data_IF_621062509202
#
_entry.id   IF_621062509202
#
_cell.length_a   1.000
_cell.length_b   1.000
_cell.length_c   1.000
_cell.angle_alpha   90.00
_cell.angle_beta   90.00
_cell.angle_gamma   90.00
#
_symmetry.space_group_name_H-M   'P 1'
#
loop_
_entity.id
_entity.type
_entity.pdbx_description
1 polymer ?
#
# COMPACT_ATOMS: atom_id res chain seq x y z
N UNK A 1 10.34 -0.21 5.49
CA UNK A 1 9.06 -0.22 4.61
C UNK A 1 10.16 1.22 4.01
N UNK A 2 10.15 0.77 2.46
CA UNK A 2 10.26 2.62 1.58
C UNK A 2 8.48 3.07 1.33
N UNK A 3 9.14 4.62 1.53
CA UNK A 3 7.64 5.53 1.25
C UNK A 3 7.41 5.85 -0.11
N UNK A 4 6.46 6.34 -0.61
CA UNK A 4 6.29 6.81 -1.97
C UNK A 4 6.72 6.45 -3.14
N UNK A 5 6.92 5.01 -3.30
CA UNK A 5 7.14 4.02 -4.41
C UNK A 5 5.94 4.14 -5.28
N UNK A 6 6.55 5.09 -6.55
CA UNK A 6 5.32 5.87 -7.53
C UNK A 6 5.95 7.29 -7.75
N UNK A 7 6.53 8.56 -7.19
CA UNK A 7 7.19 9.68 -7.37
C UNK A 7 8.01 9.72 -7.96
N UNK A 8 8.46 8.90 -8.53
CA UNK A 8 9.41 8.67 -9.57
C UNK A 8 11.29 7.67 -9.62
N UNK A 9 11.89 7.61 -10.45
CA UNK A 9 13.03 6.92 -10.51
C UNK A 9 14.14 6.88 -9.33
N UNK A 10 14.12 7.31 -8.27
CA UNK A 10 15.18 7.76 -7.12
C UNK A 10 14.32 6.65 -6.31
N UNK A 11 13.41 6.18 -5.99
CA UNK A 11 12.52 5.18 -5.39
C UNK A 11 12.56 4.15 -5.91
N UNK A 12 12.91 3.75 -6.77
CA UNK A 12 13.46 2.19 -7.35
C UNK A 12 14.91 2.28 -6.91
N UNK A 13 15.63 2.84 -7.19
CA UNK A 13 17.23 2.61 -6.95
C UNK A 13 17.68 2.65 -5.21
N UNK A 14 16.09 2.99 -4.68
CA UNK A 14 16.82 2.69 -3.10
C UNK A 14 15.93 1.41 -3.02
N UNK A 15 14.73 0.99 -3.52
CA UNK A 15 13.87 -0.29 -2.96
C UNK A 15 15.30 -1.64 -3.17
N UNK A 16 16.01 -1.35 -4.99
CA UNK A 16 17.51 -1.81 -5.22
C UNK A 16 18.15 -1.94 -3.89
N UNK A 17 19.11 -0.90 -3.96
CA UNK A 17 19.82 -0.80 -2.68
C UNK A 17 19.46 -1.59 -1.29
N UNK A 18 18.50 -0.89 -0.68
CA UNK A 18 18.06 -1.21 0.49
C UNK A 18 17.32 -2.93 0.65
N UNK A 19 16.72 -3.13 -0.01
CA UNK A 19 16.14 -4.76 -0.09
C UNK A 19 14.76 -4.77 1.15
N UNK A 20 14.18 -3.54 1.13
CA UNK A 20 12.91 -3.81 2.15
C UNK A 20 11.81 -4.61 2.09
N UNK A 21 11.69 -5.31 3.37
CA UNK A 21 10.22 -6.12 3.23
C UNK A 21 9.38 -5.44 3.35
N UNK A 22 8.82 -4.19 2.77
CA UNK A 22 7.80 -3.20 2.56
C UNK A 22 8.27 -2.51 1.25
N UNK A 23 7.20 -2.86 0.25
CA UNK A 23 7.31 -1.36 -0.48
C UNK A 23 5.27 -0.52 -0.38
N UNK A 24 5.67 0.52 -0.30
CA UNK A 24 4.23 1.26 0.18
C UNK A 24 3.64 2.05 -1.71
N UNK A 25 2.84 1.73 -1.99
CA UNK A 25 2.49 2.09 -3.62
C UNK A 25 1.82 3.63 -3.32
N UNK A 26 2.30 4.88 -3.60
CA UNK A 26 1.71 5.90 -2.85
C UNK A 26 0.20 6.34 -3.51
N UNK A 27 -0.36 6.95 -3.05
CA UNK A 27 -1.86 7.69 -3.46
C UNK A 27 -1.67 7.92 -4.88
N UNK A 28 -0.84 9.11 -5.26
CA UNK A 28 -0.85 8.72 -6.80
C UNK A 28 -1.03 7.58 -7.93
N UNK A 29 -0.52 6.79 -7.24
CA UNK A 29 -0.84 5.50 -7.95
C UNK A 29 -2.15 4.57 -7.25
N UNK A 30 -2.47 4.48 -6.50
CA UNK A 30 -3.74 3.95 -5.90
C UNK A 30 -5.20 4.66 -6.47
N UNK A 31 -5.13 6.37 -6.30
CA UNK A 31 -6.18 6.61 -7.20
C UNK A 31 -6.88 6.66 -8.25
N UNK A 32 -8.12 6.05 -8.44
CA UNK A 32 -8.29 5.78 -9.81
C UNK A 32 -8.03 4.76 -10.41
N UNK A 33 -7.57 4.08 -9.77
CA UNK A 33 -6.69 2.45 -10.80
C UNK A 33 -7.36 1.69 -10.77
N UNK A 34 -8.65 1.74 -10.77
CA UNK A 34 -9.98 0.79 -11.50
C UNK A 34 -10.20 1.61 -12.73
N UNK A 35 -9.85 2.71 -13.37
CA UNK A 35 -10.17 3.26 -14.30
C UNK A 35 -9.50 3.86 -15.22
N UNK A 36 -7.75 3.45 -14.62
CA UNK A 36 -6.75 4.13 -15.71
C UNK A 36 -5.94 2.47 -15.63
N UNK A 37 -6.15 2.53 -17.14
CA UNK A 37 -5.18 1.44 -17.67
C UNK A 37 -3.65 1.36 -17.18
N UNK A 38 -2.97 2.22 -17.57
CA UNK A 38 -1.97 2.86 -17.33
C UNK A 38 -1.25 2.82 -16.15
N UNK A 39 -1.87 3.71 -15.19
CA UNK A 39 -1.68 3.09 -13.73
C UNK A 39 -1.66 1.96 -13.01
N UNK A 40 -2.87 0.88 -13.38
CA UNK A 40 -2.97 -0.55 -13.06
C UNK A 40 -1.77 -1.22 -14.19
N UNK A 41 -1.55 -1.06 -14.91
CA UNK A 41 0.31 -1.53 -15.67
C UNK A 41 1.31 -1.37 -14.98
N UNK A 42 1.46 -0.30 -14.30
CA UNK A 42 2.42 0.44 -13.84
C UNK A 42 2.69 -0.41 -12.46
N UNK A 43 1.47 -0.04 -11.34
CA UNK A 43 1.05 -1.25 -10.27
C UNK A 43 1.66 -2.50 -10.40
N UNK A 44 1.03 -2.98 -11.53
CA UNK A 44 1.14 -4.94 -11.50
C UNK A 44 2.68 -5.04 -12.14
N UNK A 45 3.41 -4.21 -12.46
CA UNK A 45 5.09 -4.38 -12.68
C UNK A 45 5.53 -4.04 -11.24
N UNK A 46 4.91 -3.37 -10.64
CA UNK A 46 5.26 -3.02 -9.19
C UNK A 46 5.57 -4.39 -8.28
N UNK A 47 3.96 -4.58 -8.36
CA UNK A 47 3.67 -5.61 -7.41
C UNK A 47 4.94 -6.97 -7.91
N UNK A 48 4.76 -7.04 -9.18
CA UNK A 48 5.78 -8.27 -9.69
C UNK A 48 6.83 -8.62 -8.86
N UNK A 49 7.50 -7.24 -9.14
CA UNK A 49 8.83 -6.76 -8.49
C UNK A 49 9.20 -7.05 -7.26
N UNK A 50 8.41 -6.21 -6.27
CA UNK A 50 8.13 -6.64 -4.95
C UNK A 50 7.97 -8.22 -4.93
N UNK A 51 7.15 -9.15 -5.28
CA UNK A 51 7.31 -10.72 -5.35
C UNK A 51 8.61 -11.36 -5.63
N UNK A 52 9.09 -10.84 -6.13
CA UNK A 52 10.39 -11.41 -7.13
C UNK A 52 11.23 -11.29 -5.96
N UNK A 53 11.27 -10.20 -5.30
CA UNK A 53 12.36 -9.45 -4.17
C UNK A 53 12.01 -10.32 -2.49
N UNK A 54 11.11 -10.92 -3.04
CA UNK A 54 10.23 -11.04 -1.33
C UNK A 54 9.63 -9.94 0.00
N UNK A 55 9.66 -8.57 -1.28
CA UNK A 55 8.59 -8.07 -0.56
C UNK A 55 7.62 -7.69 -0.42
N UNK A 56 6.30 -7.33 0.52
CA UNK A 56 5.18 -7.04 0.22
C UNK A 56 4.44 -5.87 -0.12
N UNK A 57 3.36 -5.85 -0.85
CA UNK A 57 3.01 -4.34 -1.11
C UNK A 57 2.11 -3.70 -0.38
N UNK A 58 1.93 -2.57 0.07
CA UNK A 58 0.87 -1.91 0.81
C UNK A 58 0.45 -0.40 0.36
N UNK A 59 -0.64 -0.80 -0.04
CA UNK A 59 -1.50 0.45 -1.16
C UNK A 59 -2.01 1.23 -0.07
N UNK A 60 -1.31 2.83 -0.55
CA UNK A 60 -1.82 4.05 -0.07
C UNK A 60 -3.10 5.07 -0.54
N UNK A 61 -3.99 5.32 0.15
CA UNK A 61 -5.04 6.29 -0.28
C UNK A 61 -6.38 5.53 -1.00
N UNK A 62 -6.62 4.40 -0.44
CA UNK A 62 -7.83 3.66 -0.69
C UNK A 62 -9.26 4.72 -0.21
N UNK A 63 -9.57 5.10 -1.28
CA UNK A 63 -11.13 5.88 -0.77
C UNK A 63 -12.23 4.85 -1.20
N UNK A 64 -12.10 4.54 -2.24
CA UNK A 64 -13.51 3.55 -2.83
C UNK A 64 -12.97 2.62 -3.07
N UNK A 65 -14.18 1.95 -2.58
CA UNK A 65 -14.49 0.32 -3.48
C UNK A 65 -13.96 -0.41 -4.36
N UNK A 66 -13.99 0.69 -5.69
CA UNK A 66 -13.62 0.26 -7.12
C UNK A 66 -12.01 0.37 -6.76
N UNK A 67 -11.13 1.11 -6.17
CA UNK A 67 -10.00 1.25 -6.19
C UNK A 67 -9.76 -0.08 -5.01
N UNK A 68 -10.54 -0.29 -4.57
CA UNK A 68 -9.91 -1.76 -3.10
C UNK A 68 -10.05 -2.61 -4.20
N UNK A 69 -11.05 -3.15 -4.43
CA UNK A 69 -11.55 -4.28 -5.29
C UNK A 69 -10.06 -4.31 -6.76
N UNK A 70 -9.82 -3.50 -7.34
CA UNK A 70 -8.72 -3.71 -8.21
C UNK A 70 -7.62 -4.12 -7.44
N UNK A 71 -7.22 -3.41 -6.19
CA UNK A 71 -5.61 -3.95 -5.84
C UNK A 71 -5.85 -4.96 -5.14
N UNK A 72 -7.14 -5.81 -4.39
CA UNK A 72 -7.15 -6.94 -3.92
C UNK A 72 -7.14 -7.75 -5.09
N UNK A 73 -7.19 -7.63 -6.49
CA UNK A 73 -7.79 -8.32 -7.62
C UNK A 73 -6.49 -8.48 -8.23
N UNK A 74 -5.57 -7.19 -8.22
CA UNK A 74 -4.31 -7.32 -8.37
C UNK A 74 -2.85 -8.15 -7.53
N UNK A 75 -3.53 -8.49 -6.41
CA UNK A 75 -2.87 -9.56 -5.40
C UNK A 75 -2.16 -8.42 -3.94
N UNK A 76 -2.98 -7.47 -4.19
CA UNK A 76 -2.13 -6.53 -3.11
C UNK A 76 -2.37 -7.00 -1.59
N UNK A 77 -1.64 -7.05 -0.56
CA UNK A 77 -2.01 -7.60 0.88
C UNK A 77 -2.35 -6.97 1.72
N UNK A 78 -1.98 -5.40 1.81
CA UNK A 78 -2.06 -4.97 2.60
C UNK A 78 -2.71 -3.18 1.86
N UNK A 79 -3.73 -2.42 2.36
CA UNK A 79 -3.91 -0.95 2.57
C UNK A 79 -4.46 -0.18 3.56
N UNK A 80 -4.53 1.05 2.93
CA UNK A 80 -4.49 2.26 3.73
C UNK A 80 -5.73 3.10 3.58
N UNK A 81 -6.45 3.75 3.58
CA UNK A 81 -7.06 4.92 3.05
C UNK A 81 -8.55 5.31 3.74
N UNK A 82 -9.37 6.01 3.42
CA UNK A 82 -10.52 6.58 4.13
C UNK A 82 -11.69 6.05 3.80
N UNK A 83 -11.37 4.62 2.34
CA UNK A 83 -12.43 3.66 2.26
C UNK A 83 -12.50 2.80 3.90
N UNK A 84 -11.32 2.55 4.66
CA UNK A 84 -11.51 1.79 5.90
C UNK A 84 -11.36 2.60 7.47
N UNK A 85 -11.20 3.31 7.01
CA UNK A 85 -11.38 4.72 8.09
C UNK A 85 -10.46 5.74 8.20
N UNK A 86 -10.72 7.10 8.77
CA UNK A 86 -9.99 8.49 8.98
C UNK A 86 -9.27 8.02 9.85
N UNK A 87 -7.83 8.34 9.79
CA UNK A 87 -6.71 8.69 10.77
C UNK A 87 -7.21 8.91 11.82
N UNK A 88 -7.67 8.24 13.11
CA UNK A 88 -7.70 8.40 14.64
C UNK A 88 -6.46 8.30 15.25
N UNK A 89 -6.37 9.21 16.51
CA UNK A 89 -5.66 9.37 17.61
C UNK A 89 -5.76 8.07 18.13
N UNK A 90 -4.94 7.41 18.66
CA UNK A 90 -4.04 6.42 19.09
C UNK A 90 -5.36 5.86 20.23
N UNK A 91 -5.78 5.02 20.68
CA UNK A 91 -6.56 4.97 21.65
C UNK A 91 -5.85 5.17 23.03
N UNK A 92 -6.15 5.74 24.06
CA UNK A 92 -5.47 5.87 25.20
C UNK A 92 -5.71 4.24 25.94
N UNK A 93 -4.60 4.28 25.92
CA UNK A 93 -4.19 2.75 26.54
C UNK A 93 -4.65 2.69 27.93
N UNK A 94 -5.43 2.57 28.41
CA UNK A 94 -5.89 2.01 29.92
C UNK A 94 -4.63 1.36 30.30
N UNK A 95 -4.13 2.05 31.25
CA UNK A 95 -2.96 0.84 31.77
C UNK A 95 -3.54 -0.30 32.42
N UNK A 96 -3.35 -1.28 31.87
CA UNK A 96 -4.44 -2.98 31.93
C UNK A 96 -4.59 -3.51 30.93
N UNK A 97 -3.70 -4.34 29.94
CA UNK A 97 -3.67 -5.04 29.36
C UNK A 97 -3.92 -4.77 27.28
N UNK A 98 -3.27 -4.95 26.98
CA UNK A 98 -3.63 -4.67 25.47
C UNK A 98 -4.54 -5.57 24.59
N UNK A 99 -5.21 -4.78 24.06
CA UNK A 99 -6.47 -5.79 23.67
C UNK A 99 -5.98 -7.24 22.64
N UNK A 100 -5.95 -8.10 22.93
CA UNK A 100 -5.62 -9.93 22.50
C UNK A 100 -6.03 -9.53 20.94
N UNK A 101 -7.18 -9.19 20.46
CA UNK A 101 -7.65 -8.64 19.44
C UNK A 101 -7.74 -7.60 18.14
N UNK A 102 -7.42 -7.36 17.20
CA UNK A 102 -7.76 -5.79 16.53
C UNK A 102 -9.26 -6.46 15.91
N UNK A 103 -10.27 -5.45 15.63
CA UNK A 103 -11.68 -6.00 14.90
C UNK A 103 -10.95 -6.13 13.38
#
# INVERSE_FOLDING_TARGET
>A
AIDDAGAGFASLQHIVRLSPDFIKLDITLTRNIDADPVRRALATAMISFASEIGAAIIAEGIETEAEFQTLLGLGVPFGQGFYFGDPAPLPVLLSGSLPTEFP
#
